data_IF_538912822295
#
_entry.id   IF_538912822295
#
_cell.length_a   1.000
_cell.length_b   1.000
_cell.length_c   1.000
_cell.angle_alpha   90.00
_cell.angle_beta   90.00
_cell.angle_gamma   90.00
#
_symmetry.space_group_name_H-M   'P 1'
#
loop_
_entity.id
_entity.type
_entity.pdbx_description
1 polymer ?
#
# COMPACT_ATOMS: atom_id res chain seq x y z
N UNK A 1 -34.89 -29.52 82.22
CA UNK A 1 -34.96 -31.25 82.00
C UNK A 1 -34.92 -31.35 80.59
N UNK A 2 -34.06 -32.30 80.16
CA UNK A 2 -33.74 -32.39 78.51
C UNK A 2 -35.15 -32.35 77.65
N UNK A 3 -35.11 -31.52 75.90
CA UNK A 3 -35.88 -31.13 75.27
C UNK A 3 -35.66 -32.45 74.50
N UNK A 4 -36.44 -33.52 73.82
CA UNK A 4 -36.78 -34.21 72.98
C UNK A 4 -36.61 -33.93 71.29
N UNK A 5 -35.34 -34.47 70.39
CA UNK A 5 -36.01 -34.69 69.19
C UNK A 5 -35.74 -33.92 68.22
N UNK A 6 -34.89 -33.45 67.33
CA UNK A 6 -34.28 -32.79 66.16
C UNK A 6 -34.30 -33.73 65.03
N UNK A 7 -35.65 -34.00 64.21
CA UNK A 7 -35.62 -34.14 62.98
C UNK A 7 -36.27 -33.29 62.19
N UNK A 8 -35.17 -32.37 61.18
CA UNK A 8 -35.63 -31.80 60.53
C UNK A 8 -34.74 -31.66 59.13
N UNK A 9 -35.33 -32.49 58.47
CA UNK A 9 -36.60 -32.14 56.69
C UNK A 9 -35.11 -31.91 55.99
N UNK A 10 -34.74 -32.66 55.00
CA UNK A 10 -34.33 -32.30 53.56
C UNK A 10 -34.65 -30.93 53.35
N UNK A 11 -33.56 -30.58 52.55
CA UNK A 11 -33.55 -29.36 51.75
C UNK A 11 -33.26 -29.89 50.56
N UNK A 12 -33.49 -30.10 49.29
CA UNK A 12 -33.37 -30.89 48.04
C UNK A 12 -32.06 -28.92 47.60
N UNK A 13 -31.11 -29.47 47.62
CA UNK A 13 -30.18 -28.85 47.06
C UNK A 13 -29.86 -29.05 45.21
N UNK A 14 -30.67 -28.03 44.37
CA UNK A 14 -30.18 -28.44 43.15
C UNK A 14 -29.12 -27.59 42.88
N UNK A 15 -27.78 -28.67 42.46
CA UNK A 15 -26.31 -28.34 41.81
C UNK A 15 -27.36 -27.34 40.63
N UNK A 16 -26.67 -26.23 40.14
CA UNK A 16 -26.91 -26.19 38.73
C UNK A 16 -24.92 -26.22 38.17
N UNK A 17 -24.92 -27.34 37.65
CA UNK A 17 -23.93 -27.42 36.93
C UNK A 17 -23.74 -26.28 35.82
N UNK A 18 -22.75 -25.43 36.21
CA UNK A 18 -21.96 -24.31 35.52
C UNK A 18 -20.96 -25.35 34.44
N UNK A 19 -21.83 -25.07 33.32
CA UNK A 19 -20.77 -25.61 31.82
C UNK A 19 -19.32 -24.53 32.28
N UNK A 20 -18.54 -25.00 31.91
CA UNK A 20 -17.43 -24.31 31.36
C UNK A 20 -17.73 -24.11 29.82
N UNK A 21 -17.91 -23.13 29.24
CA UNK A 21 -17.52 -22.38 28.11
C UNK A 21 -16.35 -22.28 27.86
N UNK A 22 -15.39 -23.49 27.36
CA UNK A 22 -13.94 -23.30 26.66
C UNK A 22 -14.59 -22.16 24.94
N UNK A 23 -14.91 -20.92 24.90
CA UNK A 23 -15.18 -20.23 23.91
C UNK A 23 -13.58 -20.33 23.39
N UNK A 24 -13.29 -21.23 22.96
CA UNK A 24 -12.19 -20.79 22.03
C UNK A 24 -12.78 -19.99 20.58
N UNK A 25 -13.34 -19.29 20.53
CA UNK A 25 -12.93 -18.12 19.32
C UNK A 25 -11.82 -17.13 19.49
N UNK A 26 -11.41 -17.20 18.00
CA UNK A 26 -10.69 -16.19 17.94
C UNK A 26 -11.18 -15.22 18.33
N UNK A 27 -10.56 -14.04 19.08
CA UNK A 27 -10.61 -12.83 19.41
C UNK A 27 -10.28 -11.67 18.61
N UNK A 28 -11.15 -11.26 17.49
CA UNK A 28 -10.52 -10.48 16.40
C UNK A 28 -10.52 -9.07 17.42
N UNK A 29 -9.08 -8.61 17.31
CA UNK A 29 -8.85 -7.17 18.03
C UNK A 29 -9.10 -6.52 17.01
N UNK A 30 -10.04 -5.07 17.17
CA UNK A 30 -10.32 -4.22 16.69
C UNK A 30 -9.18 -3.78 16.19
N UNK A 31 -9.36 -3.00 14.55
CA UNK A 31 -8.23 -2.14 13.80
C UNK A 31 -7.62 -0.98 15.29
N UNK A 32 -6.68 -0.79 15.08
CA UNK A 32 -5.68 0.10 16.19
C UNK A 32 -6.22 1.87 15.08
N UNK A 33 -6.49 3.06 15.91
CA UNK A 33 -6.44 4.09 15.33
C UNK A 33 -5.62 4.54 14.63
N UNK A 34 -5.65 5.15 13.12
CA UNK A 34 -5.00 5.78 12.05
C UNK A 34 -3.61 6.57 12.63
N UNK A 35 -3.99 7.37 13.36
CA UNK A 35 -3.37 8.54 14.10
C UNK A 35 -2.44 8.06 14.80
N UNK A 36 -2.45 6.60 15.65
CA UNK A 36 -1.47 5.92 16.65
C UNK A 36 -0.51 5.72 15.93
N UNK A 37 -1.12 4.75 15.44
CA UNK A 37 0.21 3.70 14.29
C UNK A 37 0.34 4.96 13.46
N UNK A 38 0.70 6.22 12.54
CA UNK A 38 0.64 6.66 11.78
C UNK A 38 2.19 7.32 12.53
N UNK A 39 2.20 7.39 13.93
CA UNK A 39 3.32 8.27 15.19
C UNK A 39 4.29 6.85 14.86
N UNK A 40 3.90 5.97 15.05
CA UNK A 40 4.82 4.60 15.16
C UNK A 40 5.77 4.20 13.54
N UNK A 41 5.05 3.95 12.46
CA UNK A 41 5.72 3.89 11.34
C UNK A 41 6.27 5.08 10.81
N UNK A 42 5.59 6.76 11.40
CA UNK A 42 6.74 7.88 10.89
C UNK A 42 8.14 7.69 11.51
N UNK A 43 8.02 7.07 12.58
CA UNK A 43 9.14 7.05 13.04
C UNK A 43 10.02 6.26 12.65
N UNK A 44 9.89 4.83 12.46
CA UNK A 44 10.43 3.69 11.60
C UNK A 44 10.94 4.42 10.32
N UNK A 45 10.04 5.16 9.46
CA UNK A 45 10.16 5.66 8.13
C UNK A 45 11.61 6.55 7.99
N UNK A 46 11.55 7.24 9.61
CA UNK A 46 12.05 8.52 9.11
C UNK A 46 13.42 8.49 9.79
N UNK A 47 13.76 7.12 11.00
CA UNK A 47 14.67 6.55 11.09
C UNK A 47 15.70 5.67 9.87
N UNK A 48 14.71 4.97 8.78
CA UNK A 48 15.21 4.58 8.00
C UNK A 48 15.81 5.47 6.96
N UNK A 49 15.23 6.55 6.66
CA UNK A 49 15.47 7.25 5.28
C UNK A 49 16.63 8.30 6.08
N UNK A 50 17.08 8.15 7.40
CA UNK A 50 18.08 9.28 8.02
C UNK A 50 19.04 8.28 7.98
N UNK A 51 19.21 6.71 8.23
CA UNK A 51 20.26 6.07 8.17
C UNK A 51 21.00 5.12 6.47
N UNK A 52 19.99 5.12 5.54
CA UNK A 52 19.88 4.83 4.41
C UNK A 52 20.33 5.68 2.97
N UNK A 53 21.15 5.25 2.72
CA UNK A 53 21.43 5.83 0.82
C UNK A 53 21.27 5.06 -0.37
N UNK A 54 21.01 5.35 -1.58
CA UNK A 54 20.94 4.12 -2.16
C UNK A 54 22.10 4.76 -3.53
N UNK A 55 22.17 4.43 -4.14
CA UNK A 55 23.53 4.01 -5.57
C UNK A 55 23.69 5.32 -6.40
N UNK A 56 23.19 6.53 -5.74
CA UNK A 56 23.05 7.71 -6.64
C UNK A 56 24.33 7.86 -8.09
N UNK A 57 25.21 7.80 -6.96
CA UNK A 57 26.66 7.95 -8.03
C UNK A 57 26.54 7.21 -9.09
N UNK A 58 25.91 5.87 -9.18
CA UNK A 58 26.06 5.30 -10.52
C UNK A 58 24.25 5.39 -10.84
N UNK A 59 23.96 6.11 -10.72
CA UNK A 59 22.86 6.93 -11.57
C UNK A 59 23.04 8.22 -12.01
N UNK A 60 24.11 8.93 -11.85
CA UNK A 60 24.60 10.23 -12.09
C UNK A 60 25.82 10.53 -13.14
N UNK A 61 26.80 8.59 -13.07
CA UNK A 61 27.26 8.64 -14.04
C UNK A 61 27.71 6.70 -14.64
N UNK A 62 26.35 6.75 -15.10
CA UNK A 62 25.95 5.29 -15.39
C UNK A 62 27.12 4.42 -16.58
N UNK A 63 27.67 3.95 -16.01
CA UNK A 63 28.76 2.39 -16.55
C UNK A 63 27.95 2.14 -17.98
N UNK A 64 28.86 1.64 -18.83
CA UNK A 64 27.49 1.06 -20.43
C UNK A 64 26.69 -0.07 -19.23
N UNK A 65 27.01 -0.54 -18.90
CA UNK A 65 26.35 -2.30 -18.82
C UNK A 65 25.23 -1.87 -16.82
N UNK A 66 25.46 -0.80 -16.57
CA UNK A 66 24.58 -0.70 -15.59
C UNK A 66 22.99 -0.50 -15.65
N UNK A 67 22.32 -1.80 -14.97
CA UNK A 67 21.31 -2.31 -14.83
C UNK A 67 20.06 -1.36 -14.29
N UNK A 68 20.49 0.11 -14.08
CA UNK A 68 19.78 0.64 -13.61
C UNK A 68 18.81 0.51 -12.05
N UNK A 69 19.06 -0.36 -11.49
CA UNK A 69 18.25 -1.09 -10.25
C UNK A 69 18.83 0.16 -8.91
N UNK A 70 18.16 0.28 -7.91
CA UNK A 70 18.16 1.10 -6.73
C UNK A 70 18.58 -0.30 -5.78
N UNK A 71 20.13 0.19 -4.88
CA UNK A 71 20.30 -0.53 -4.01
C UNK A 71 20.57 0.29 -2.92
N UNK A 72 19.79 0.01 -1.72
CA UNK A 72 20.09 0.69 -0.57
C UNK A 72 20.86 0.02 0.81
N UNK A 73 21.49 1.21 0.88
CA UNK A 73 22.80 0.32 1.85
C UNK A 73 22.52 1.44 3.01
N UNK A 74 22.83 0.63 4.24
CA UNK A 74 23.02 1.67 5.67
C UNK A 74 24.21 2.85 5.29
N UNK A 75 24.21 3.58 6.22
CA UNK A 75 25.51 4.81 6.30
C UNK A 75 26.29 4.13 7.06
N UNK A 76 27.67 3.96 7.36
CA UNK A 76 28.12 3.67 8.10
C UNK A 76 28.26 4.87 9.19
N UNK A 77 28.86 4.36 10.76
CA UNK A 77 29.02 4.91 11.48
C UNK A 77 29.80 6.21 11.42
N UNK A 78 29.71 7.65 11.23
CA UNK A 78 30.77 8.61 11.09
C UNK A 78 30.98 8.74 9.85
N UNK A 79 30.53 8.15 8.52
CA UNK A 79 30.37 8.70 7.52
C UNK A 79 29.35 9.74 7.34
N UNK A 80 30.21 11.12 6.75
CA UNK A 80 29.44 12.16 6.20
C UNK A 80 29.51 12.09 4.81
N UNK A 81 30.24 11.65 3.80
CA UNK A 81 30.24 11.43 2.79
C UNK A 81 28.99 10.80 1.63
N UNK A 82 28.29 10.56 2.20
CA UNK A 82 26.95 9.90 1.84
C UNK A 82 26.03 10.92 2.06
N UNK A 83 24.74 11.14 1.36
CA UNK A 83 23.56 11.40 1.06
C UNK A 83 22.91 10.99 1.42
N UNK A 84 21.85 11.12 2.59
CA UNK A 84 20.92 10.32 3.04
C UNK A 84 19.44 10.58 2.53
N UNK A 85 18.92 9.15 2.46
CA UNK A 85 17.45 9.20 1.93
C UNK A 85 16.80 10.72 1.72
N UNK A 86 16.54 11.26 3.24
CA UNK A 86 15.96 11.74 3.70
C UNK A 86 15.95 13.35 3.12
N UNK A 87 17.50 13.63 2.17
CA UNK A 87 17.48 14.45 1.83
C UNK A 87 17.21 14.93 0.17
N UNK A 88 16.98 13.57 -0.24
CA UNK A 88 16.26 12.86 -1.55
C UNK A 88 15.13 12.82 -2.15
N UNK A 89 14.23 12.46 -0.88
CA UNK A 89 13.19 11.96 -0.95
C UNK A 89 12.05 13.28 -0.95
N UNK A 90 10.87 13.27 -1.72
CA UNK A 90 10.31 14.15 -2.14
C UNK A 90 8.45 13.23 -0.97
N UNK A 91 8.58 14.32 0.04
CA UNK A 91 7.19 13.98 1.11
C UNK A 91 5.59 14.55 -0.34
N UNK A 92 5.17 13.53 0.05
CA UNK A 92 3.74 13.41 -0.82
C UNK A 92 2.47 13.15 0.26
N UNK A 93 1.71 14.15 0.46
CA UNK A 93 0.63 13.82 1.46
C UNK A 93 -0.59 13.27 1.10
N UNK A 94 -0.80 12.26 1.91
CA UNK A 94 -2.72 11.44 0.96
C UNK A 94 -3.38 11.47 2.31
N UNK A 95 -4.88 12.03 2.10
CA UNK A 95 -5.67 11.69 3.44
C UNK A 95 -6.38 10.16 2.93
N UNK A 96 -6.40 9.78 4.41
CA UNK A 96 -6.87 8.40 4.61
C UNK A 96 -7.87 8.31 5.18
N UNK A 97 -9.76 8.45 4.59
CA UNK A 97 -10.59 7.80 5.75
C UNK A 97 -10.33 6.89 6.81
N UNK A 98 -10.59 6.81 7.48
CA UNK A 98 -10.64 5.55 8.31
C UNK A 98 -11.52 4.37 8.23
N UNK A 99 -12.61 4.44 7.42
CA UNK A 99 -13.83 3.92 6.75
C UNK A 99 -12.37 2.51 5.59
N UNK A 100 -11.49 3.36 5.44
CA UNK A 100 -10.44 2.49 4.71
C UNK A 100 -10.29 0.63 5.20
N UNK A 101 -10.16 0.82 6.47
CA UNK A 101 -9.83 -0.01 7.12
C UNK A 101 -10.75 -0.74 8.41
N UNK A 102 -12.24 -0.56 8.40
CA UNK A 102 -12.84 -0.80 9.43
C UNK A 102 -12.97 -0.89 10.81
N UNK A 103 -12.56 0.75 11.07
CA UNK A 103 -11.76 1.29 12.21
C UNK A 103 -13.51 1.85 12.72
N UNK A 104 -14.08 1.27 14.13
CA UNK A 104 -14.97 1.22 14.84
C UNK A 104 -15.03 2.54 15.06
N UNK A 105 -15.90 3.72 15.40
CA UNK A 105 -15.69 5.18 15.76
C UNK A 105 -16.67 6.33 14.79
N UNK A 106 -16.19 7.61 14.94
CA UNK A 106 -16.08 8.72 14.22
C UNK A 106 -15.05 8.25 13.37
N UNK A 107 -16.00 8.83 12.02
CA UNK A 107 -15.40 8.20 10.61
C UNK A 107 -14.48 10.11 10.73
N UNK A 108 -13.02 9.43 10.46
CA UNK A 108 -11.96 10.39 10.72
C UNK A 108 -11.06 10.13 9.58
N UNK A 109 -10.73 11.37 9.20
CA UNK A 109 -9.46 11.30 7.81
C UNK A 109 -8.27 12.09 8.30
N UNK A 110 -7.04 11.08 8.41
CA UNK A 110 -5.72 10.62 8.48
C UNK A 110 -4.86 11.55 7.37
N UNK A 111 -4.20 12.26 7.42
CA UNK A 111 -3.33 12.85 6.63
C UNK A 111 -2.07 11.70 6.58
N UNK A 112 -1.65 11.00 5.69
CA UNK A 112 -0.11 10.27 5.83
C UNK A 112 0.64 10.88 4.94
N UNK A 113 1.63 10.34 5.01
CA UNK A 113 2.87 10.45 4.17
C UNK A 113 3.38 10.07 3.59
N UNK A 114 3.63 9.72 1.71
CA UNK A 114 4.06 8.98 1.01
C UNK A 114 6.02 9.62 0.67
N UNK A 115 6.72 9.24 0.89
CA UNK A 115 8.26 9.68 0.59
C UNK A 115 8.71 9.23 -0.75
N UNK A 116 8.65 9.87 -1.77
CA UNK A 116 9.18 9.37 -2.92
C UNK A 116 10.59 9.80 -3.33
N UNK A 117 11.15 8.76 -4.18
CA UNK A 117 12.59 8.84 -4.75
C UNK A 117 12.39 8.84 -6.43
N UNK A 118 12.56 9.80 -6.70
CA UNK A 118 12.54 9.66 -8.27
C UNK A 118 14.49 9.68 -8.28
N UNK A 119 14.56 8.35 -9.07
CA UNK A 119 16.16 8.20 -9.19
C UNK A 119 16.51 8.04 -10.79
N UNK A 120 15.65 7.91 -11.98
CA UNK A 120 14.82 8.66 -13.23
C UNK A 120 14.10 8.67 -13.22
N UNK A 121 13.57 9.82 -14.17
CA UNK A 121 12.25 10.80 -14.49
C UNK A 121 11.85 9.40 -15.41
N UNK A 122 12.09 8.91 -16.39
CA UNK A 122 11.30 8.58 -17.79
C UNK A 122 10.79 9.44 -18.41
N UNK A 123 10.82 8.73 -19.84
CA UNK A 123 10.70 9.89 -21.06
C UNK A 123 9.54 9.22 -21.73
N UNK A 124 8.84 8.70 -21.31
CA UNK A 124 7.28 8.44 -21.93
C UNK A 124 6.52 9.28 -21.01
N UNK A 125 5.30 8.73 -21.52
CA UNK A 125 4.40 9.32 -21.18
C UNK A 125 4.07 9.59 -19.19
N UNK A 126 3.66 10.06 -18.78
CA UNK A 126 2.34 10.20 -17.41
C UNK A 126 1.51 9.46 -17.34
N UNK A 127 1.03 9.01 -15.57
CA UNK A 127 0.05 8.06 -15.99
C UNK A 127 -0.71 8.59 -14.37
N UNK A 128 -2.12 8.62 -14.60
CA UNK A 128 -2.90 8.97 -13.50
C UNK A 128 -2.84 7.60 -12.61
N UNK A 129 -3.57 7.96 -11.31
CA UNK A 129 -3.76 6.50 -10.14
C UNK A 129 -4.97 5.99 -11.00
N UNK A 130 -5.89 6.10 -11.85
CA UNK A 130 -6.84 5.63 -12.62
C UNK A 130 -6.17 4.67 -13.57
N UNK A 131 -4.66 4.69 -14.03
CA UNK A 131 -4.30 4.02 -15.55
C UNK A 131 -4.15 2.80 -14.70
N UNK A 132 -3.51 1.48 -15.74
CA UNK A 132 -2.05 0.84 -15.69
C UNK A 132 -1.00 0.81 -15.65
N UNK A 133 -0.10 0.23 -15.31
CA UNK A 133 1.01 0.56 -14.99
C UNK A 133 1.94 -0.73 -15.32
N UNK A 134 2.84 -1.07 -16.60
CA UNK A 134 3.76 -1.95 -16.68
C UNK A 134 4.93 -2.06 -16.01
N UNK A 135 5.39 -2.80 -15.08
CA UNK A 135 6.60 -2.45 -13.64
C UNK A 135 7.53 -3.64 -13.72
N UNK A 136 8.25 -3.80 -13.49
CA UNK A 136 9.29 -4.63 -12.87
C UNK A 136 9.42 -3.68 -11.48
N UNK A 137 8.81 -4.61 -10.23
CA UNK A 137 8.96 -4.29 -8.95
C UNK A 137 9.37 -5.08 -8.13
N UNK A 138 10.07 -4.16 -6.99
CA UNK A 138 10.58 -5.59 -5.74
C UNK A 138 9.99 -4.77 -4.38
N UNK A 139 9.17 -4.98 -3.78
CA UNK A 139 8.50 -4.76 -2.54
C UNK A 139 9.26 -5.18 -1.18
N UNK A 140 9.39 -4.58 -0.54
CA UNK A 140 11.00 -4.90 0.66
C UNK A 140 9.66 -4.29 2.17
N UNK A 141 9.96 -4.74 3.07
CA UNK A 141 9.54 -4.01 4.59
C UNK A 141 11.01 -3.45 5.31
N UNK A 142 10.59 -2.72 5.67
CA UNK A 142 11.65 -1.69 6.63
C UNK A 142 12.79 -2.34 7.12
N UNK A 143 12.96 -3.52 7.43
CA UNK A 143 14.03 -4.20 7.91
C UNK A 143 14.71 -4.96 6.32
N UNK A 144 14.10 -4.49 5.44
CA UNK A 144 14.77 -5.44 4.13
C UNK A 144 14.21 -6.60 3.73
N UNK A 145 13.60 -7.41 4.46
CA UNK A 145 12.90 -8.70 3.82
C UNK A 145 12.37 -8.51 2.54
N UNK A 146 12.38 -8.94 1.62
CA UNK A 146 11.89 -9.11 0.28
C UNK A 146 10.45 -9.94 0.47
N UNK A 147 9.16 -8.94 0.08
CA UNK A 147 7.84 -10.12 0.26
C UNK A 147 7.12 -10.12 -0.85
N UNK A 148 7.61 -9.16 -1.73
CA UNK A 148 6.81 -9.69 -3.00
C UNK A 148 7.98 -8.91 -4.54
N UNK A 149 8.48 -9.83 -5.47
CA UNK A 149 9.07 -9.40 -6.28
C UNK A 149 8.71 -9.57 -8.05
N UNK A 150 8.49 -8.85 -8.89
CA UNK A 150 8.53 -9.66 -9.89
C UNK A 150 9.80 -10.12 -10.95
N UNK A 151 10.21 -11.18 -11.37
CA UNK A 151 11.23 -11.62 -11.99
C UNK A 151 11.81 -10.67 -12.63
N UNK A 152 12.97 -10.64 -13.05
CA UNK A 152 14.05 -9.45 -13.77
C UNK A 152 13.35 -9.36 -15.36
N UNK A 153 13.06 -11.06 -16.01
CA UNK A 153 12.27 -10.67 -17.36
C UNK A 153 10.74 -10.70 -17.20
N UNK A 154 9.97 -10.77 -16.64
CA UNK A 154 8.48 -10.75 -16.25
C UNK A 154 7.54 -9.44 -16.08
N UNK A 155 8.42 -8.35 -15.81
CA UNK A 155 7.32 -7.09 -15.87
C UNK A 155 5.40 -7.54 -15.77
N UNK A 156 5.07 -7.17 -15.25
CA UNK A 156 3.49 -7.33 -14.43
C UNK A 156 2.72 -5.92 -15.10
N UNK A 157 1.19 -6.04 -15.63
CA UNK A 157 0.41 -4.84 -15.38
C UNK A 157 -0.21 -4.79 -14.36
N UNK A 158 -0.22 -3.48 -14.01
CA UNK A 158 -1.25 -3.31 -12.62
C UNK A 158 -2.21 -2.25 -12.83
N UNK A 159 -3.20 -2.38 -12.66
CA UNK A 159 -4.47 -1.50 -12.49
C UNK A 159 -4.17 -0.42 -11.42
N UNK A 160 -3.90 0.11 -11.54
CA UNK A 160 -3.48 1.22 -10.43
C UNK A 160 -5.01 1.66 -9.62
N UNK A 161 -5.85 2.14 -10.22
CA UNK A 161 -7.21 2.37 -9.79
C UNK A 161 -7.95 1.16 -8.41
N UNK A 162 -7.49 -0.29 -9.24
CA UNK A 162 -8.05 -1.56 -8.37
C UNK A 162 -7.08 -1.74 -6.99
N UNK A 163 -5.85 -1.16 -7.24
CA UNK A 163 -4.87 -1.09 -5.84
C UNK A 163 -5.38 -0.43 -4.57
N UNK A 164 -6.51 0.71 -5.07
CA UNK A 164 -6.87 1.83 -4.06
C UNK A 164 -8.14 1.15 -3.39
N UNK A 165 -8.70 0.09 -3.45
CA UNK A 165 -9.65 -0.16 -3.05
C UNK A 165 -9.31 -0.28 -1.70
N UNK A 166 -10.53 -0.04 -0.70
CA UNK A 166 -10.82 -0.03 0.77
C UNK A 166 -10.84 -1.22 1.23
N UNK A 167 -10.09 -1.58 2.54
CA UNK A 167 -10.36 -3.35 2.63
C UNK A 167 -11.77 -3.68 3.08
N UNK A 168 -12.44 -2.45 3.01
CA UNK A 168 -14.48 -2.59 3.04
C UNK A 168 -14.43 -3.00 1.87
N UNK A 169 -14.16 -3.24 0.85
CA UNK A 169 -14.66 -3.40 -1.21
C UNK A 169 -15.21 -4.30 -0.81
N UNK A 170 -16.46 -4.15 -1.34
CA UNK A 170 -17.32 -5.60 -1.92
C UNK A 170 -16.44 -6.12 -3.64
N UNK A 171 -16.03 -5.10 -3.90
CA UNK A 171 -15.46 -4.93 -5.94
C UNK A 171 -13.97 -5.71 -5.34
N UNK A 172 -13.58 -5.81 -6.69
CA UNK A 172 -12.57 -6.63 -6.82
C UNK A 172 -11.37 -5.00 -6.68
N UNK A 173 -10.26 -5.60 -5.63
CA UNK A 173 -9.37 -4.89 -5.41
C UNK A 173 -8.49 -5.28 -4.30
N UNK A 174 -7.28 -4.34 -3.85
CA UNK A 174 -6.55 -4.04 -2.81
C UNK A 174 -6.32 -2.87 -2.07
N UNK A 175 -6.33 -3.00 -0.84
CA UNK A 175 -5.43 -2.00 -0.21
C UNK A 175 -4.14 -1.99 0.08
N UNK A 176 -3.77 -0.83 -1.28
CA UNK A 176 -1.99 -0.58 -1.54
C UNK A 176 -2.20 0.34 -2.15
N UNK A 177 -2.95 1.50 -1.68
CA UNK A 177 -3.43 2.87 -1.90
C UNK A 177 -1.79 3.29 -2.57
N UNK A 178 -0.66 3.21 -1.82
CA UNK A 178 0.21 3.75 -1.60
C UNK A 178 1.02 3.32 -2.84
N UNK A 179 0.58 2.30 -3.36
CA UNK A 179 1.44 1.65 -4.50
C UNK A 179 0.96 2.23 -5.50
N UNK A 180 -0.24 2.92 -5.78
CA UNK A 180 -1.40 3.61 -6.87
C UNK A 180 -0.52 5.08 -6.88
N UNK A 181 -0.68 5.31 -5.88
CA UNK A 181 -0.31 7.18 -5.60
C UNK A 181 1.56 7.31 -6.12
N UNK A 182 2.12 6.11 -5.10
CA UNK A 182 3.54 6.20 -5.48
C UNK A 182 3.82 5.89 -6.89
N UNK A 183 3.54 5.10 -7.63
CA UNK A 183 3.53 4.51 -9.21
C UNK A 183 3.18 5.62 -9.98
N UNK A 184 1.70 6.54 -9.84
CA UNK A 184 1.43 7.41 -10.94
C UNK A 184 2.68 8.91 -10.40
N UNK A 185 3.79 8.80 -9.79
CA UNK A 185 4.55 10.07 -9.72
C UNK A 185 6.05 9.60 -10.64
N UNK A 186 5.61 8.17 -11.38
CA UNK A 186 6.51 7.92 -12.51
C UNK A 186 6.21 8.06 -13.63
N UNK A 187 7.00 8.22 -14.72
CA UNK A 187 6.87 8.29 -16.20
C UNK A 187 7.05 6.57 -17.03
N UNK A 188 6.32 6.72 -17.64
CA UNK A 188 6.63 5.25 -18.68
C UNK A 188 7.96 5.77 -19.85
N UNK A 189 8.58 4.61 -20.36
CA UNK A 189 9.89 4.83 -21.28
C UNK A 189 9.55 4.93 -22.90
N UNK A 190 10.30 5.42 -23.40
CA UNK A 190 9.95 5.23 -24.85
C UNK A 190 9.21 3.74 -25.45
N UNK A 191 8.36 4.17 -26.86
CA UNK A 191 7.94 2.98 -26.78
C UNK A 191 9.00 1.58 -27.35
N UNK A 192 8.34 0.28 -27.30
CA UNK A 192 9.31 -0.83 -27.53
C UNK A 192 9.65 -1.18 -28.36
N UNK A 193 10.91 -1.06 -28.53
CA UNK A 193 11.41 -2.17 -29.72
C UNK A 193 11.57 -3.47 -29.56
N UNK A 194 10.96 -3.97 -30.48
CA UNK A 194 10.98 -5.40 -31.27
C UNK A 194 12.49 -6.23 -31.22
N UNK A 195 12.93 -7.25 -30.98
CA UNK A 195 14.09 -7.61 -31.06
C UNK A 195 13.88 -8.94 -32.18
N UNK A 196 15.04 -9.39 -32.88
CA UNK A 196 15.13 -10.86 -33.53
C UNK A 196 14.70 -11.45 -33.02
N UNK A 197 15.07 -11.92 -32.02
CA UNK A 197 14.47 -12.96 -31.00
C UNK A 197 13.10 -13.21 -31.20
N UNK A 198 12.22 -12.16 -30.81
CA UNK A 198 10.98 -11.95 -30.42
C UNK A 198 10.60 -11.34 -29.25
N UNK A 199 11.91 -11.30 -28.72
CA UNK A 199 11.59 -10.38 -27.62
C UNK A 199 11.61 -8.76 -27.41
N UNK A 200 11.53 -7.95 -26.59
CA UNK A 200 11.25 -6.86 -26.76
C UNK A 200 12.43 -5.92 -25.52
N UNK A 201 13.08 -4.56 -25.82
CA UNK A 201 13.32 -3.64 -25.03
C UNK A 201 12.73 -2.66 -24.42
N UNK A 202 12.74 -2.06 -23.65
CA UNK A 202 12.10 -0.76 -23.41
C UNK A 202 12.83 0.54 -22.99
N UNK A 203 13.45 1.67 -23.43
CA UNK A 203 14.75 2.47 -23.35
C UNK A 203 14.20 3.76 -22.71
N UNK A 204 14.82 4.22 -21.64
CA UNK A 204 14.55 5.45 -20.54
C UNK A 204 13.50 5.22 -20.24
N UNK A 205 12.71 4.16 -19.45
CA UNK A 205 12.13 3.97 -18.57
C UNK A 205 12.45 4.37 -17.14
N UNK A 206 10.89 4.97 -16.39
CA UNK A 206 11.12 5.82 -14.87
C UNK A 206 11.93 4.66 -14.18
N UNK A 207 12.45 5.13 -12.96
CA UNK A 207 12.79 4.36 -12.33
C UNK A 207 12.74 5.53 -10.79
N UNK A 208 12.12 4.65 -9.75
CA UNK A 208 11.70 5.51 -8.38
C UNK A 208 11.63 4.48 -7.18
N UNK A 209 11.61 4.69 -5.98
CA UNK A 209 11.43 4.23 -4.87
C UNK A 209 10.36 5.02 -3.82
N UNK A 210 9.44 4.43 -3.51
CA UNK A 210 8.46 4.84 -2.58
C UNK A 210 8.81 4.17 -1.57
N UNK A 211 8.33 4.99 0.06
CA UNK A 211 8.26 4.19 0.90
C UNK A 211 6.98 5.08 1.96
N UNK A 212 6.06 4.15 2.34
CA UNK A 212 4.71 4.44 3.20
C UNK A 212 4.42 3.44 4.01
N UNK A 213 3.97 4.85 5.35
CA UNK A 213 3.31 4.03 6.28
C UNK A 213 2.06 2.78 5.71
N UNK A 214 1.73 2.34 6.94
CA UNK A 214 0.87 1.04 6.98
C UNK A 214 -0.48 1.36 6.46
N UNK A 215 -0.54 2.56 6.78
CA UNK A 215 -2.46 2.92 6.85
C UNK A 215 -2.62 3.60 5.22
N UNK A 216 -1.10 3.58 4.05
CA UNK A 216 -1.35 3.95 2.85
C UNK A 216 -1.21 2.00 1.98
N UNK A 217 -0.58 1.21 3.01
CA UNK A 217 -0.99 -0.17 2.56
C UNK A 217 -2.24 -0.95 2.96
N UNK A 218 -1.47 -2.32 4.03
CA UNK A 218 -2.60 -3.33 4.29
C UNK A 218 -3.34 -3.22 5.80
N UNK A 219 -2.01 -1.82 6.20
CA UNK A 219 -2.73 -1.79 7.87
C UNK A 219 -2.57 -2.76 8.78
N UNK A 220 -4.32 -3.07 9.41
CA UNK A 220 -4.45 -4.10 10.25
C UNK A 220 -4.50 -5.31 9.64
N UNK A 221 -3.95 -5.72 8.77
CA UNK A 221 -3.95 -6.84 7.97
C UNK A 221 -3.18 -7.47 7.60
N UNK A 222 -2.44 -8.93 8.16
CA UNK A 222 -1.50 -9.51 7.77
C UNK A 222 -1.66 -9.94 6.63
N UNK A 223 -0.52 -9.83 5.52
CA UNK A 223 -0.65 -10.53 4.03
C UNK A 223 0.62 -11.42 3.52
N UNK A 224 0.65 -12.56 3.43
CA UNK A 224 1.64 -13.10 3.24
C UNK A 224 2.96 -13.17 4.45
N UNK A 225 3.93 -12.59 4.20
CA UNK A 225 5.33 -12.49 5.11
C UNK A 225 4.71 -11.02 5.61
N UNK A 226 3.94 -10.03 5.13
CA UNK A 226 4.17 -9.08 5.64
C UNK A 226 3.10 -9.00 6.97
N UNK A 227 3.70 -8.01 7.93
CA UNK A 227 3.00 -8.42 9.21
C UNK A 227 1.92 -7.23 8.83
N UNK A 228 1.07 -7.62 10.29
CA UNK A 228 0.20 -6.08 9.88
C UNK A 228 0.73 -5.06 10.26
N UNK A 229 0.45 -3.80 10.26
CA UNK A 229 0.77 -2.30 10.84
C UNK A 229 2.57 -2.00 9.91
N UNK A 230 2.44 -2.46 9.39
CA UNK A 230 3.76 -2.60 8.45
C UNK A 230 4.00 -1.64 7.56
N UNK A 231 5.35 -0.51 7.40
CA UNK A 231 5.72 0.31 6.17
C UNK A 231 5.83 -0.32 5.12
N UNK A 232 5.84 0.08 4.21
CA UNK A 232 6.07 -0.85 2.71
C UNK A 232 6.93 0.41 1.98
N UNK A 233 7.79 -0.30 1.30
CA UNK A 233 9.10 -0.27 0.44
C UNK A 233 8.79 -0.50 -0.92
N UNK A 234 8.34 0.06 -1.92
CA UNK A 234 8.80 -0.57 -3.39
C UNK A 234 9.45 0.34 -4.14
N UNK A 235 11.08 -0.64 -4.70
CA UNK A 235 11.70 -0.12 -6.55
C UNK A 235 10.89 -0.31 -7.37
N UNK A 236 11.10 0.76 -8.29
CA UNK A 236 9.66 0.15 -9.47
C UNK A 236 10.59 0.98 -10.67
N UNK A 237 10.58 0.03 -11.43
CA UNK A 237 10.70 0.25 -13.40
C UNK A 237 9.89 0.63 -13.94
N UNK A 238 9.39 1.60 -14.34
CA UNK A 238 8.15 2.01 -15.07
C UNK A 238 8.17 2.38 -16.16
N UNK A 239 8.11 0.73 -17.11
CA UNK A 239 8.05 0.40 -18.36
C UNK A 239 7.96 1.19 -19.54
N UNK A 240 5.82 1.26 -19.13
CA UNK A 240 5.26 1.11 -19.91
C UNK A 240 4.02 2.11 -19.00
N UNK A 241 2.91 2.54 -19.49
CA UNK A 241 1.72 2.93 -19.28
C UNK A 241 0.66 3.23 -20.33
N UNK A 242 -0.60 2.56 -19.78
CA UNK A 242 -2.17 2.49 -20.26
C UNK A 242 -2.93 3.46 -19.81
N UNK A 243 -3.79 4.19 -20.09
CA UNK A 243 -4.77 5.13 -20.21
C UNK A 243 -6.33 3.95 -19.57
N UNK A 244 -7.40 4.05 -18.56
CA UNK A 244 -7.82 3.56 -18.53
C UNK A 244 -9.45 4.00 -18.78
N UNK A 245 -10.32 2.97 -19.10
CA UNK A 245 -11.22 3.53 -19.54
C UNK A 245 -12.12 2.11 -18.93
N UNK A 246 -12.14 2.30 -17.88
CA UNK A 246 -12.60 0.69 -16.81
C UNK A 246 -14.13 0.12 -17.39
N UNK A 247 -15.04 1.23 -17.71
CA UNK A 247 -16.40 0.59 -17.93
C UNK A 247 -17.42 0.92 -18.76
N UNK A 248 -15.68 1.28 -20.13
CA UNK A 248 -15.79 1.03 -21.46
C UNK A 248 -16.81 2.15 -21.83
N UNK A 249 -17.43 2.94 -21.59
CA UNK A 249 -18.15 4.38 -21.81
C UNK A 249 -17.43 5.70 -22.55
N UNK A 250 -16.24 5.11 -22.94
CA UNK A 250 -15.63 6.67 -23.08
C UNK A 250 -15.16 7.39 -22.77
N UNK A 251 -15.04 7.88 -21.31
CA UNK A 251 -14.64 8.54 -20.70
C UNK A 251 -13.70 7.98 -19.56
N UNK A 252 -12.17 8.48 -19.94
CA UNK A 252 -11.10 8.02 -18.79
C UNK A 252 -11.42 8.31 -17.43
N UNK A 253 -10.84 6.78 -16.91
CA UNK A 253 -11.80 7.14 -15.53
C UNK A 253 -10.32 7.79 -14.93
N UNK A 254 -9.63 8.44 -14.72
CA UNK A 254 -9.29 9.64 -13.93
C UNK A 254 -10.17 10.78 -14.41
N UNK A 255 -10.82 10.80 -15.21
CA UNK A 255 -12.20 12.18 -15.28
C UNK A 255 -13.39 12.04 -14.49
N UNK A 256 -13.43 11.03 -13.92
CA UNK A 256 -14.81 10.05 -12.81
C UNK A 256 -14.02 10.76 -11.26
N UNK A 257 -12.79 10.87 -11.15
CA UNK A 257 -12.52 11.31 -10.06
C UNK A 257 -13.29 13.43 -10.16
N UNK A 258 -14.69 12.45 -9.23
CA UNK A 258 -15.52 14.06 -9.40
C UNK A 258 -15.02 15.40 -8.25
N UNK A 259 -14.29 14.46 -7.47
CA UNK A 259 -13.53 15.70 -6.42
C UNK A 259 -12.20 15.97 -6.42
N UNK A 260 -11.36 15.34 -7.23
CA UNK A 260 -10.18 15.62 -7.71
C UNK A 260 -9.27 15.32 -6.54
N UNK A 261 -9.74 14.38 -5.94
CA UNK A 261 -8.66 14.13 -4.28
C UNK A 261 -7.73 12.67 -4.54
N UNK A 262 -8.11 12.01 -5.57
CA UNK A 262 -7.21 11.11 -6.74
C UNK A 262 -7.91 9.67 -5.86
N UNK A 263 -8.70 9.88 -5.18
CA UNK A 263 -9.33 8.03 -4.88
C UNK A 263 -10.58 7.94 -4.71
N UNK A 264 -10.60 7.24 -6.37
CA UNK A 264 -11.87 6.99 -7.16
C UNK A 264 -12.90 6.08 -6.06
N UNK A 265 -12.63 5.23 -5.30
CA UNK A 265 -13.54 4.58 -4.61
C UNK A 265 -14.42 5.31 -3.52
N UNK A 266 -14.34 6.58 -3.30
CA UNK A 266 -14.99 7.70 -2.58
C UNK A 266 -16.12 8.86 -3.69
N UNK A 267 -16.15 8.50 -5.23
CA UNK A 267 -16.79 8.92 -5.94
C UNK A 267 -17.79 8.00 -6.44
N UNK A 268 -19.28 8.55 -6.42
CA UNK A 268 -20.36 7.63 -6.59
C UNK A 268 -21.82 8.45 -6.54
N UNK A 269 -22.19 9.05 -7.69
CA UNK A 269 -22.89 10.20 -8.26
C UNK A 269 -24.19 10.02 -8.07
N UNK A 270 -24.91 8.91 -8.32
CA UNK A 270 -25.49 8.40 -8.19
C UNK A 270 -26.58 7.92 -6.89
N UNK A 271 -25.17 7.73 -6.08
CA UNK A 271 -25.32 6.96 -4.56
C UNK A 271 -25.92 5.40 -4.65
N UNK A 272 -25.80 4.58 -5.80
CA UNK A 272 -25.79 2.92 -5.93
C UNK A 272 -25.22 2.38 -5.45
N UNK A 273 -24.14 2.69 -4.82
CA UNK A 273 -22.69 2.25 -4.10
C UNK A 273 -21.56 1.85 -5.02
N UNK A 274 -21.78 1.59 -6.33
CA UNK A 274 -20.87 1.49 -7.38
C UNK A 274 -19.76 2.79 -7.71
N UNK A 275 -18.25 2.78 -7.66
CA UNK A 275 -17.94 3.92 -7.41
C UNK A 275 -18.03 4.60 -9.18
N UNK A 276 -17.69 5.84 -9.81
CA UNK A 276 -18.06 5.89 -10.70
C UNK A 276 -17.26 5.64 -11.75
N UNK A 277 -15.97 5.53 -11.80
CA UNK A 277 -14.94 5.08 -12.54
C UNK A 277 -15.46 3.33 -13.17
N UNK A 278 -16.06 2.78 -12.65
CA UNK A 278 -16.96 1.25 -12.97
C UNK A 278 -18.62 1.21 -13.12
N UNK A 279 -18.70 2.42 -13.41
CA UNK A 279 -20.37 3.18 -13.42
C UNK A 279 -20.60 3.38 -14.74
N UNK A 280 -20.67 2.87 -15.96
CA UNK A 280 -21.05 3.28 -16.86
C UNK A 280 -22.23 3.90 -17.54
N UNK A 281 -23.22 3.91 -16.42
CA UNK A 281 -25.07 4.84 -16.58
C UNK A 281 -25.09 6.32 -15.59
N UNK A 282 -23.75 6.67 -15.03
CA UNK A 282 -23.43 8.02 -14.35
C UNK A 282 -22.38 8.87 -14.88
N UNK A 283 -21.91 9.15 -15.93
CA UNK A 283 -21.35 10.20 -16.21
C UNK A 283 -22.22 10.95 -17.10
#
# INVERSE_FOLDING_TARGET
MKLNRIVALSALVVVLWSCNNDDGGATIEPPRPLSEVLVEDETEIQEYLKTHYYNYAEFESPAEDFDFKIEIKEIGEGDTDKTPLVDQVVPIEINVPSTHFLISGEETTTKHTLYYLEAREGVGEALSVADSAFVRYSGNLIDGTVFDDSNENDPLWFDLASLQAPATSTITGTAARGFSEGASLLKGGAPAEINDDGTYSVKGYGVGMIIFPSGLGYFNIARGSIPAYSPLIFKIDMFAVNQADHDGDGIPSIEEDTNQDGYLFNDDADQDGNPDYLDSDTN
#
